data_IF_967263928527
#
_entry.id   IF_967263928527
#
_cell.length_a   1.000
_cell.length_b   1.000
_cell.length_c   1.000
_cell.angle_alpha   90.00
_cell.angle_beta   90.00
_cell.angle_gamma   90.00
#
_symmetry.space_group_name_H-M   'P 1'
#
loop_
_entity.id
_entity.type
_entity.pdbx_description
1 polymer ?
#
# COMPACT_ATOMS: atom_id res chain seq x y z
N UNK A 1 2.53 -4.76 7.62
CA UNK A 1 3.20 -3.92 7.15
C UNK A 1 2.94 -2.57 7.26
N UNK A 2 3.00 -1.56 6.28
CA UNK A 2 2.74 -0.30 6.70
C UNK A 2 2.18 0.39 4.89
N UNK A 3 0.94 0.84 5.23
CA UNK A 3 0.49 1.59 3.88
C UNK A 3 -0.32 2.70 4.70
N UNK A 4 0.29 4.01 3.76
CA UNK A 4 -0.80 5.46 4.34
C UNK A 4 -1.92 5.43 3.21
N UNK A 5 -3.49 5.62 4.31
CA UNK A 5 -4.56 5.55 3.58
C UNK A 5 -5.18 6.98 3.35
N UNK A 6 -4.43 7.51 2.67
CA UNK A 6 -4.59 8.81 2.46
C UNK A 6 -6.49 9.38 2.45
N UNK A 7 -7.34 9.01 2.18
CA UNK A 7 -8.56 9.38 2.54
C UNK A 7 -9.16 9.28 4.17
N UNK A 8 -8.50 8.68 4.78
CA UNK A 8 -8.68 8.62 6.44
C UNK A 8 -7.80 9.16 7.40
N UNK A 9 -6.36 9.69 6.39
CA UNK A 9 -5.30 10.36 7.39
C UNK A 9 -4.92 9.04 8.45
N UNK A 10 -4.90 7.55 7.80
CA UNK A 10 -4.41 6.33 8.99
C UNK A 10 -3.30 5.73 8.15
N UNK A 11 -2.36 5.15 9.08
CA UNK A 11 -1.74 4.16 8.65
C UNK A 11 -1.93 2.51 9.11
N UNK A 12 -2.13 1.53 8.15
CA UNK A 12 -2.47 0.68 8.29
C UNK A 12 -1.36 -0.51 8.36
N UNK A 13 -0.90 -0.89 9.68
CA UNK A 13 -0.34 -1.23 10.15
C UNK A 13 0.04 -3.55 9.79
N UNK A 14 -1.40 -3.74 10.12
CA UNK A 14 -1.37 -5.16 10.20
C UNK A 14 -3.17 -5.79 10.41
N UNK A 15 -3.44 -6.48 9.16
CA UNK A 15 -4.22 -7.06 8.95
C UNK A 15 -4.76 -8.50 9.08
N UNK A 16 -5.57 -9.13 8.88
CA UNK A 16 -5.99 -10.81 9.75
C UNK A 16 -6.67 -11.18 8.45
N UNK A 17 -6.73 -12.47 8.72
CA UNK A 17 -7.62 -13.14 7.58
C UNK A 17 -9.26 -13.64 8.03
N UNK A 18 -9.84 -13.02 9.11
CA UNK A 18 -11.10 -12.10 9.65
C UNK A 18 -11.62 -10.82 8.94
N UNK A 19 -10.52 -10.37 8.12
CA UNK A 19 -10.61 -9.11 7.30
C UNK A 19 -10.76 -7.95 9.05
N UNK A 20 -10.25 -8.16 9.86
CA UNK A 20 -9.73 -7.08 10.62
C UNK A 20 -8.49 -6.48 10.22
N UNK A 21 -8.47 -4.83 10.94
CA UNK A 21 -7.54 -3.91 10.46
C UNK A 21 -6.88 -3.57 11.28
N UNK A 22 -5.56 -3.27 11.79
CA UNK A 22 -5.33 -2.58 12.98
C UNK A 22 -3.84 -0.99 12.22
N UNK A 23 -4.40 -0.11 12.58
CA UNK A 23 -4.06 1.30 11.94
C UNK A 23 -3.14 1.67 13.79
N UNK A 24 -2.17 2.53 13.14
CA UNK A 24 -0.97 2.92 13.85
C UNK A 24 -1.69 3.99 14.86
N UNK A 25 -1.59 3.44 15.96
CA UNK A 25 -2.19 3.76 17.55
C UNK A 25 -3.29 3.48 17.52
N UNK A 26 -3.84 2.69 17.07
CA UNK A 26 -5.47 2.01 17.40
C UNK A 26 -5.60 0.49 17.92
N UNK A 27 -6.71 0.39 18.45
CA UNK A 27 -7.09 -1.31 18.77
C UNK A 27 -7.31 -1.75 17.38
N UNK A 28 -7.53 -3.62 17.43
CA UNK A 28 -8.16 -3.94 16.31
C UNK A 28 -9.35 -4.25 16.00
N UNK A 29 -9.80 -3.55 15.08
CA UNK A 29 -11.15 -3.46 13.93
C UNK A 29 -11.56 -3.81 12.97
N UNK A 30 -12.86 -3.99 12.81
CA UNK A 30 -13.43 -4.42 11.48
C UNK A 30 -13.87 -3.13 10.64
N UNK A 31 -13.44 -2.93 9.78
CA UNK A 31 -13.47 -1.99 8.61
C UNK A 31 -14.85 -1.69 8.11
N UNK A 32 -15.45 -0.62 7.92
CA UNK A 32 -17.18 -0.19 7.68
C UNK A 32 -16.67 -0.08 6.10
N UNK A 33 -17.49 -0.10 4.91
CA UNK A 33 -17.52 -0.21 3.54
C UNK A 33 -17.01 0.85 2.77
N UNK A 34 -16.88 2.05 3.65
CA UNK A 34 -16.46 3.37 3.30
C UNK A 34 -14.66 3.24 3.30
N UNK A 35 -14.18 2.44 4.72
CA UNK A 35 -12.86 2.26 4.87
C UNK A 35 -12.24 1.29 4.28
N UNK A 36 -13.02 0.29 3.90
CA UNK A 36 -12.66 -0.90 3.15
C UNK A 36 -12.59 -0.59 1.71
N UNK A 37 -12.82 0.87 1.00
CA UNK A 37 -12.84 1.13 -0.12
C UNK A 37 -11.55 1.81 0.32
N UNK A 38 -11.51 2.89 1.06
CA UNK A 38 -10.21 3.92 1.10
C UNK A 38 -9.19 2.70 1.09
N UNK A 39 -9.16 1.82 2.09
CA UNK A 39 -8.02 0.84 2.20
C UNK A 39 -7.38 0.32 0.37
N UNK A 40 -8.30 -0.21 -0.31
CA UNK A 40 -8.36 -0.92 -1.25
C UNK A 40 -7.91 -0.40 -2.43
N UNK A 41 -7.81 1.08 -2.28
CA UNK A 41 -7.69 3.03 -3.24
C UNK A 41 -5.90 2.78 -2.70
N UNK A 42 -5.78 3.03 -1.48
CA UNK A 42 -4.39 3.00 -1.04
C UNK A 42 -3.60 2.56 -1.61
N UNK A 43 -4.29 0.66 -1.31
CA UNK A 43 -3.15 -0.61 -1.89
C UNK A 43 -3.12 -0.51 -3.70
N UNK A 44 -4.19 -0.14 -4.15
CA UNK A 44 -3.85 -0.29 -5.43
C UNK A 44 -3.06 0.87 -5.97
N UNK A 45 -2.91 2.05 -5.45
CA UNK A 45 -1.66 3.23 -5.50
C UNK A 45 -0.69 2.98 -5.28
N UNK A 46 -0.53 1.95 -4.61
CA UNK A 46 0.96 1.78 -3.52
C UNK A 46 1.44 1.21 -4.33
N UNK A 47 0.51 -0.01 -4.96
CA UNK A 47 1.22 -1.16 -5.49
C UNK A 47 1.73 -0.61 -7.26
N UNK A 48 0.80 0.24 -7.69
CA UNK A 48 1.17 1.17 -8.70
C UNK A 48 2.48 1.62 -8.79
N UNK A 49 2.87 2.75 -7.66
CA UNK A 49 3.91 3.27 -7.06
C UNK A 49 5.30 2.40 -7.10
N UNK A 50 5.10 1.32 -6.53
CA UNK A 50 5.88 0.14 -5.96
C UNK A 50 6.65 -0.41 -7.76
N UNK A 51 5.35 -0.51 -8.30
CA UNK A 51 5.97 -1.15 -9.92
C UNK A 51 6.83 -0.50 -10.60
N UNK A 52 6.31 0.81 -10.78
CA UNK A 52 6.89 2.13 -11.51
C UNK A 52 8.43 2.48 -10.56
N UNK A 53 8.40 1.99 -8.83
CA UNK A 53 10.15 2.07 -8.79
C UNK A 53 10.73 0.88 -8.98
N UNK A 54 10.32 -0.11 -9.04
CA UNK A 54 11.10 -1.51 -9.33
C UNK A 54 11.67 -1.54 -10.65
N UNK A 55 10.28 -0.99 -11.74
CA UNK A 55 10.75 -0.86 -13.31
C UNK A 55 11.98 0.23 -13.21
N UNK A 56 11.83 1.27 -12.74
CA UNK A 56 12.87 2.38 -13.13
C UNK A 56 14.57 1.75 -12.59
N UNK A 57 14.04 1.23 -11.25
CA UNK A 57 15.74 0.54 -10.50
C UNK A 57 16.20 -0.46 -11.36
N UNK A 58 15.53 -1.29 -11.79
CA UNK A 58 15.60 -2.39 -12.54
C UNK A 58 16.37 -2.09 -14.16
N UNK A 59 15.99 -0.42 -14.74
CA UNK A 59 16.75 -0.06 -15.87
C UNK A 59 17.48 0.68 -15.50
N UNK A 60 18.01 0.99 -14.03
CA UNK A 60 18.81 2.08 -13.92
C UNK A 60 20.18 0.33 -13.77
N UNK A 61 20.32 -0.23 -13.47
CA UNK A 61 21.29 -1.55 -13.03
C UNK A 61 21.44 -2.26 -14.58
N UNK A 62 20.36 -1.81 -15.93
CA UNK A 62 20.65 -2.71 -16.75
C UNK A 62 21.72 -1.99 -17.48
N UNK A 63 22.72 -2.80 -18.20
CA UNK A 63 23.95 -1.85 -19.28
C UNK A 63 22.84 -1.37 -20.01
N UNK A 64 23.46 0.22 -20.43
CA UNK A 64 22.81 0.76 -21.72
C UNK A 64 24.37 -0.15 -22.56
N UNK A 65 23.15 -1.15 -23.51
CA UNK A 65 24.09 -1.15 -24.66
C UNK A 65 24.20 -0.16 -25.90
N UNK A 66 24.74 0.98 -25.42
CA UNK A 66 25.35 1.67 -26.55
C UNK A 66 25.72 0.98 -27.96
N UNK A 67 24.64 1.11 -28.62
CA UNK A 67 25.58 0.78 -30.38
C UNK A 67 25.20 2.18 -30.92
#
# INVERSE_FOLDING_TARGET
MRLYVEPMDAVLVDFDERGQVCFEDEEWSKPSLQEIRAILYAAENEMASLRELVEALDASIAPRTTD
#
